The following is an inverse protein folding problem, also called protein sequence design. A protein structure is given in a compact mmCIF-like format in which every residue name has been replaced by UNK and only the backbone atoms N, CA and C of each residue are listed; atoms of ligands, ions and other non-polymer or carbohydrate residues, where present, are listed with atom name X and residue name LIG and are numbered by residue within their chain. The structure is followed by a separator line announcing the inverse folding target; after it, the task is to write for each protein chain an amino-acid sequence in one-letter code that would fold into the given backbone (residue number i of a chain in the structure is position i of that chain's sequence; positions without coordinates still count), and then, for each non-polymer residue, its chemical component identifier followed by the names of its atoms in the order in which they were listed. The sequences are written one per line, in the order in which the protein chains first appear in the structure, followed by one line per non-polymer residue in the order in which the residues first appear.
data_IF_571726192602
#
_entry.id   IF_571726192602
#
_cell.length_a   1.000
_cell.length_b   1.000
_cell.length_c   1.000
_cell.angle_alpha   90.00
_cell.angle_beta   90.00
_cell.angle_gamma   90.00
#
_symmetry.space_group_name_H-M   'P 1'
#
loop_
_entity.id
_entity.type
_entity.pdbx_description
1 polymer ?
#
# COMPACT_ATOMS: atom_id res chain seq x y z
N UNK A 1 21.04 -37.86 -5.23
CA UNK A 1 20.46 -37.90 -4.04
C UNK A 1 19.56 -36.99 -3.82
N UNK A 2 18.46 -37.14 -2.94
CA UNK A 2 17.35 -35.71 -2.49
C UNK A 2 17.91 -35.12 -1.34
N UNK A 3 17.46 -33.65 -1.98
CA UNK A 3 18.27 -32.86 -0.52
C UNK A 3 17.45 -32.78 0.58
N UNK A 4 17.99 -32.86 1.90
CA UNK A 4 17.91 -33.41 3.42
C UNK A 4 17.24 -31.98 3.31
N UNK A 5 16.03 -32.04 4.14
CA UNK A 5 15.29 -30.89 4.50
C UNK A 5 15.22 -30.82 6.31
N UNK A 6 16.28 -30.10 6.96
CA UNK A 6 16.79 -30.41 8.14
C UNK A 6 15.49 -29.41 8.21
N UNK A 7 14.43 -29.12 8.73
CA UNK A 7 13.17 -28.63 8.97
C UNK A 7 11.94 -29.07 9.85
N UNK A 8 11.30 -28.36 10.03
CA UNK A 8 9.81 -28.98 10.70
C UNK A 8 8.83 -29.02 9.36
N UNK A 9 8.89 -30.39 9.25
CA UNK A 9 7.82 -31.06 8.31
C UNK A 9 6.69 -30.32 8.21
N UNK A 10 5.83 -30.03 9.29
CA UNK A 10 4.65 -29.48 9.08
C UNK A 10 4.60 -27.36 8.97
N UNK A 11 5.83 -27.10 8.73
CA UNK A 11 5.60 -25.67 8.59
C UNK A 11 5.99 -25.20 7.09
N UNK A 12 4.74 -24.28 6.48
CA UNK A 12 4.52 -24.28 4.95
C UNK A 12 5.65 -23.44 3.93
N UNK A 13 6.22 -23.71 3.06
CA UNK A 13 7.63 -23.78 2.44
C UNK A 13 7.54 -21.71 1.99
N UNK A 14 6.74 -21.39 2.30
CA UNK A 14 6.37 -19.76 2.25
C UNK A 14 6.82 -19.65 0.54
N UNK A 15 6.61 -20.17 -0.79
CA UNK A 15 6.73 -19.85 -1.87
C UNK A 15 5.29 -19.15 -1.92
N UNK A 16 4.22 -19.02 -1.54
CA UNK A 16 3.19 -18.04 -1.93
C UNK A 16 2.98 -17.06 -0.87
N UNK A 17 2.34 -16.27 -1.21
CA UNK A 17 1.72 -15.30 -0.49
C UNK A 17 0.78 -15.82 0.28
N UNK A 18 0.29 -16.58 0.52
CA UNK A 18 -1.13 -17.00 1.12
C UNK A 18 -0.12 -18.04 2.11
N UNK A 19 0.96 -18.71 2.14
CA UNK A 19 1.50 -19.40 2.90
C UNK A 19 2.33 -18.46 4.25
N UNK A 20 2.06 -16.92 4.33
CA UNK A 20 2.24 -16.15 4.84
C UNK A 20 0.96 -15.62 6.05
N UNK A 21 0.40 -16.28 5.35
CA UNK A 21 -1.25 -15.79 5.96
C UNK A 21 -1.59 -16.96 7.54
N UNK A 22 -1.09 -16.77 8.60
CA UNK A 22 -1.14 -17.27 9.47
C UNK A 22 -3.05 -17.86 9.84
N UNK A 23 -3.63 -16.73 9.68
CA UNK A 23 -5.18 -17.14 10.05
C UNK A 23 -5.70 -16.92 8.58
N UNK A 24 -6.97 -17.67 8.48
CA UNK A 24 -7.30 -17.65 7.17
C UNK A 24 -8.79 -16.61 7.72
N UNK A 25 -9.08 -15.35 6.55
CA UNK A 25 -9.92 -14.73 6.63
C UNK A 25 -11.63 -15.09 6.88
N UNK A 26 -11.94 -14.31 7.66
CA UNK A 26 -12.74 -14.32 9.04
C UNK A 26 -14.60 -14.19 7.49
N UNK A 27 -15.11 -15.36 7.78
CA UNK A 27 -16.70 -15.28 6.63
C UNK A 27 -17.54 -14.35 7.46
N UNK A 28 -17.22 -14.16 8.59
CA UNK A 28 -18.00 -13.17 9.35
C UNK A 28 -17.90 -11.47 8.50
N UNK A 29 -19.26 -10.53 8.75
CA UNK A 29 -19.40 -9.36 8.50
C UNK A 29 -18.32 -8.46 8.80
N UNK A 30 -17.19 -7.25 8.30
CA UNK A 30 -16.69 -6.50 8.86
C UNK A 30 -17.24 -5.39 8.95
N UNK A 31 -16.34 -4.53 9.50
CA UNK A 31 -16.65 -2.97 9.97
C UNK A 31 -15.45 -2.30 9.61
N UNK A 32 -15.05 -2.23 8.25
CA UNK A 32 -14.33 -1.13 7.62
C UNK A 32 -14.30 0.45 7.70
N UNK A 33 -13.97 0.78 8.72
CA UNK A 33 -13.82 2.80 8.56
C UNK A 33 -12.38 3.19 8.29
N UNK A 34 -13.25 3.48 6.80
CA UNK A 34 -11.78 4.18 6.19
C UNK A 34 -11.80 5.29 6.40
N UNK A 35 -11.03 6.08 6.81
CA UNK A 35 -10.24 7.18 7.19
C UNK A 35 -9.87 8.38 5.78
N UNK A 36 -10.36 9.34 5.17
CA UNK A 36 -9.61 9.64 4.08
C UNK A 36 -9.40 11.19 4.95
N UNK A 37 -8.33 11.08 5.57
CA UNK A 37 -7.82 12.07 6.45
C UNK A 37 -7.18 13.14 5.80
N UNK A 38 -6.65 12.94 4.54
CA UNK A 38 -6.15 13.49 3.15
C UNK A 38 -6.95 14.10 2.60
N UNK A 39 -6.96 15.22 2.24
CA UNK A 39 -7.44 16.24 0.89
C UNK A 39 -6.95 15.60 -0.38
N UNK A 40 -8.16 15.42 -1.35
CA UNK A 40 -7.50 14.83 -2.47
C UNK A 40 -6.36 15.40 -3.69
N UNK A 41 -6.28 16.97 -2.88
CA UNK A 41 -5.79 17.65 -3.49
C UNK A 41 -4.98 18.10 -2.40
N UNK A 42 -3.66 17.97 -2.44
CA UNK A 42 -2.75 18.54 -1.51
C UNK A 42 -2.26 19.90 -1.51
N UNK A 43 -2.75 21.23 -2.82
CA UNK A 43 -3.26 22.09 -2.89
C UNK A 43 -4.25 22.88 -2.04
N UNK A 44 -5.23 22.14 -1.57
CA UNK A 44 -6.32 22.61 -1.16
C UNK A 44 -5.40 22.83 0.29
N UNK A 45 -5.94 23.79 1.25
CA UNK A 45 -6.01 23.99 2.60
C UNK A 45 -4.31 24.04 2.75
N UNK A 46 -3.57 23.75 1.93
CA UNK A 46 -2.34 24.16 2.32
C UNK A 46 -1.72 25.85 2.58
N UNK A 47 -1.04 25.56 3.99
CA UNK A 47 -0.88 27.12 4.16
C UNK A 47 0.30 27.61 3.24
N UNK A 48 0.90 26.75 2.97
CA UNK A 48 2.48 26.42 2.13
C UNK A 48 2.51 26.64 0.72
N UNK A 49 1.00 26.25 -0.29
CA UNK A 49 0.83 26.47 -1.26
C UNK A 49 0.05 27.69 -1.71
N UNK A 50 1.62 28.25 -2.41
CA UNK A 50 1.27 29.82 -3.03
C UNK A 50 0.08 30.01 -3.10
N UNK A 51 -0.73 30.94 -2.96
CA UNK A 51 -2.18 31.40 -3.44
C UNK A 51 -1.93 32.02 -5.04
N UNK A 52 -0.90 33.01 -4.95
CA UNK A 52 -0.68 34.23 -5.61
C UNK A 52 0.54 33.63 -6.42
N UNK A 53 0.91 32.89 -7.54
CA UNK A 53 1.87 33.09 -8.77
C UNK A 53 0.99 31.67 -9.54
N UNK A 54 0.95 32.10 -10.65
CA UNK A 54 0.93 31.07 -12.06
C UNK A 54 2.09 31.15 -12.24
N UNK A 55 3.07 30.64 -11.01
CA UNK A 55 4.37 30.11 -11.53
C UNK A 55 4.16 28.83 -11.32
N UNK A 56 4.75 27.96 -12.76
CA UNK A 56 4.60 27.07 -13.45
C UNK A 56 4.89 25.90 -12.30
N UNK A 57 3.73 25.16 -12.02
CA UNK A 57 3.79 23.83 -11.05
C UNK A 57 4.53 22.89 -12.20
N UNK A 58 5.47 22.54 -11.00
CA UNK A 58 6.40 21.23 -11.91
C UNK A 58 5.19 19.97 -11.51
N UNK A 59 5.39 19.75 -12.60
CA UNK A 59 4.24 18.72 -13.08
C UNK A 59 5.12 17.13 -13.33
N UNK A 60 6.61 17.24 -13.77
CA UNK A 60 7.59 16.29 -13.42
C UNK A 60 7.18 15.33 -12.97
N UNK A 61 6.72 15.41 -10.98
CA UNK A 61 6.66 14.36 -10.71
C UNK A 61 5.41 13.86 -10.93
N UNK A 62 4.29 14.48 -10.86
CA UNK A 62 3.01 14.07 -11.48
C UNK A 62 3.36 13.12 -13.07
N UNK A 63 3.11 13.39 -13.77
CA UNK A 63 3.53 13.17 -15.16
C UNK A 63 4.63 11.93 -15.35
N UNK A 64 5.21 11.64 -14.43
CA UNK A 64 6.06 10.44 -13.88
C UNK A 64 5.36 9.12 -13.51
N UNK A 65 4.32 9.59 -12.80
CA UNK A 65 3.25 8.80 -12.00
C UNK A 65 1.82 8.15 -12.75
N UNK A 66 2.00 9.09 -13.91
CA UNK A 66 0.52 8.98 -14.42
C UNK A 66 1.04 8.28 -15.84
N UNK A 67 2.44 7.52 -15.96
CA UNK A 67 2.60 6.13 -16.98
C UNK A 67 2.45 4.97 -16.45
#
# INVERSE_FOLDING_TARGET
MEPKQPGNKSMSDFNELSDRVIAEPSESPKLVIKTNFDEENAKNENPYYPQSEQEETNTLLRDYFDE
#
